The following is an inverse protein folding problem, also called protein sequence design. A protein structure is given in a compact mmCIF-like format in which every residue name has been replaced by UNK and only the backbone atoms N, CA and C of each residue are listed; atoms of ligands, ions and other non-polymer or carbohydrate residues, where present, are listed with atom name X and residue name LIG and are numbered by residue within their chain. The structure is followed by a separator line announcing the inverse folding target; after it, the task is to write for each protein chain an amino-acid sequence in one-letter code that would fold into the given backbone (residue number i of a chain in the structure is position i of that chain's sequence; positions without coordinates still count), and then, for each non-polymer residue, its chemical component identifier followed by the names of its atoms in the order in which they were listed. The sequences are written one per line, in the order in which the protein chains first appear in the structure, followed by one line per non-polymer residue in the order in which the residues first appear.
data_IF_054428104618
#
_entry.id   IF_054428104618
#
_cell.length_a   1.000
_cell.length_b   1.000
_cell.length_c   1.000
_cell.angle_alpha   90.00
_cell.angle_beta   90.00
_cell.angle_gamma   90.00
#
_symmetry.space_group_name_H-M   'P 1'
#
loop_
_entity.id
_entity.type
_entity.pdbx_description
1 polymer ?
#
# COMPACT_ATOMS: atom_id res chain seq x y z
N UNK A 1 17.22 11.53 11.87
CA UNK A 1 17.60 10.25 11.41
C UNK A 1 17.65 9.47 10.09
N UNK A 2 18.51 8.94 9.17
CA UNK A 2 18.02 8.71 8.17
C UNK A 2 17.14 7.62 8.10
N UNK A 3 16.31 7.01 7.56
CA UNK A 3 15.39 6.05 7.60
C UNK A 3 16.38 5.19 6.23
N UNK A 4 16.06 3.51 6.83
CA UNK A 4 17.27 3.02 6.23
C UNK A 4 16.52 1.77 5.54
N UNK A 5 16.70 0.72 4.88
CA UNK A 5 16.01 -0.70 4.98
C UNK A 5 15.80 -1.31 5.61
N UNK A 6 17.03 -1.49 6.47
CA UNK A 6 16.93 -2.05 7.65
C UNK A 6 16.10 -1.88 8.86
N UNK A 7 15.47 -0.69 8.28
CA UNK A 7 14.65 -0.20 9.74
C UNK A 7 13.34 -0.41 9.07
N UNK A 8 13.20 -0.30 8.03
CA UNK A 8 12.13 -0.77 7.62
C UNK A 8 11.68 -2.51 7.42
N UNK A 9 12.82 -3.06 7.43
CA UNK A 9 12.87 -4.52 7.89
C UNK A 9 12.22 -4.51 9.23
N UNK A 10 13.04 -4.26 10.19
CA UNK A 10 12.76 -4.26 11.30
C UNK A 10 10.84 -3.79 11.90
N UNK A 11 10.55 -2.51 11.26
CA UNK A 11 9.62 -1.71 11.50
C UNK A 11 8.43 -2.60 11.03
N UNK A 12 8.76 -3.75 9.87
CA UNK A 12 7.50 -4.47 9.74
C UNK A 12 7.59 -5.98 10.73
N UNK A 13 8.62 -6.56 11.04
CA UNK A 13 8.90 -7.22 11.82
C UNK A 13 7.98 -6.82 13.18
N UNK A 14 8.31 -6.08 13.70
CA UNK A 14 8.13 -5.18 15.08
C UNK A 14 6.22 -4.85 14.80
N UNK A 15 5.57 -4.33 13.52
CA UNK A 15 4.25 -4.40 13.16
C UNK A 15 3.25 -5.54 13.35
N UNK A 16 4.17 -6.85 13.10
CA UNK A 16 3.55 -7.73 12.90
C UNK A 16 3.25 -7.74 11.18
N UNK A 17 3.59 -7.61 10.72
CA UNK A 17 2.99 -7.17 9.06
C UNK A 17 3.39 -8.71 8.23
N UNK A 18 2.34 -9.84 7.57
CA UNK A 18 2.43 -11.00 7.05
C UNK A 18 3.61 -10.95 6.19
N UNK A 19 4.39 -12.42 6.43
CA UNK A 19 5.74 -13.17 5.88
C UNK A 19 5.45 -12.51 4.69
N UNK A 20 5.04 -12.30 3.88
CA UNK A 20 4.92 -12.16 2.40
C UNK A 20 5.43 -10.80 2.19
N UNK A 21 4.86 -9.64 3.07
CA UNK A 21 4.88 -8.41 2.91
C UNK A 21 6.25 -7.98 3.99
N UNK A 22 6.92 -8.69 4.70
CA UNK A 22 8.30 -8.88 5.10
C UNK A 22 9.06 -9.13 3.86
N UNK A 23 8.86 -10.10 3.85
CA UNK A 23 9.88 -10.80 1.99
C UNK A 23 9.79 -9.79 1.19
N UNK A 24 8.94 -9.03 0.70
CA UNK A 24 8.98 -7.92 0.09
C UNK A 24 9.58 -6.67 0.48
N UNK A 25 9.72 -6.22 1.54
CA UNK A 25 10.42 -4.89 2.19
C UNK A 25 12.23 -5.50 2.19
N UNK A 26 12.28 -6.84 2.22
CA UNK A 26 13.84 -7.23 2.20
C UNK A 26 14.08 -7.34 1.10
N UNK A 27 13.03 -7.02 -0.15
CA UNK A 27 13.12 -7.45 -1.26
C UNK A 27 13.66 -8.38 -2.04
N UNK A 28 13.08 -9.82 -1.32
CA UNK A 28 13.09 -10.98 -2.15
C UNK A 28 12.43 -10.94 -3.64
N UNK A 29 12.70 -11.76 -4.25
CA UNK A 29 11.92 -11.89 -5.70
C UNK A 29 10.30 -12.11 -5.41
N UNK A 30 9.67 -11.37 -6.10
CA UNK A 30 8.17 -11.39 -6.35
C UNK A 30 7.78 -12.27 -7.76
N UNK A 31 6.76 -13.04 -7.39
CA UNK A 31 6.31 -13.33 -8.35
C UNK A 31 6.14 -12.54 -9.53
N UNK A 32 6.44 -13.54 -11.31
CA UNK A 32 6.68 -12.61 -12.53
C UNK A 32 5.71 -11.39 -12.55
N UNK A 33 4.01 -11.77 -12.31
CA UNK A 33 2.76 -11.19 -12.16
C UNK A 33 2.56 -10.50 -11.16
N UNK A 34 3.81 -10.19 -10.20
CA UNK A 34 3.13 -8.97 -8.89
C UNK A 34 4.52 -7.99 -9.04
N UNK A 35 5.44 -8.02 -10.25
CA UNK A 35 6.69 -7.13 -10.16
C UNK A 35 6.60 -5.85 -10.66
N UNK A 36 5.14 -5.55 -11.24
CA UNK A 36 4.68 -4.21 -11.76
C UNK A 36 3.87 -3.97 -11.13
N UNK A 37 3.38 -3.99 -9.68
CA UNK A 37 2.94 -3.30 -8.68
C UNK A 37 3.14 -2.97 -7.55
N UNK A 38 4.40 -3.60 -7.14
CA UNK A 38 4.94 -4.06 -5.85
C UNK A 38 6.84 -4.19 -5.82
N UNK A 39 7.28 -2.88 -5.46
CA UNK A 39 8.55 -2.81 -5.27
C UNK A 39 9.03 -2.68 -4.00
N UNK A 40 10.36 -2.77 -4.04
CA UNK A 40 11.20 -2.27 -2.80
C UNK A 40 11.06 -0.38 -3.14
N UNK A 41 10.89 -0.11 -2.15
CA UNK A 41 11.72 1.76 -2.35
C UNK A 41 12.95 2.57 -2.12
N UNK A 42 13.66 1.63 -3.62
CA UNK A 42 15.57 2.01 -2.81
C UNK A 42 15.93 3.15 -3.92
N UNK A 43 15.00 3.94 -4.41
CA UNK A 43 15.27 5.32 -4.37
C UNK A 43 15.16 6.26 -3.32
N UNK A 44 13.82 6.12 -2.09
CA UNK A 44 13.55 6.01 -1.42
C UNK A 44 14.97 5.94 -0.06
N UNK A 45 15.74 4.76 0.07
CA UNK A 45 16.97 4.64 1.01
C UNK A 45 18.16 5.16 0.11
N UNK A 46 17.97 5.63 -0.75
CA UNK A 46 19.27 6.17 -1.43
C UNK A 46 19.70 7.89 -1.41
N UNK A 47 18.15 8.15 -0.91
CA UNK A 47 18.44 9.71 -0.38
C UNK A 47 18.72 9.91 0.66
N UNK A 48 19.73 11.10 0.69
CA UNK A 48 20.54 12.03 1.91
C UNK A 48 19.54 11.99 3.00
N UNK A 49 19.72 12.32 4.29
CA UNK A 49 18.68 12.67 5.26
C UNK A 49 18.60 14.25 5.26
N UNK A 50 19.04 14.62 4.48
CA UNK A 50 18.12 16.19 4.18
C UNK A 50 16.85 16.20 2.84
N UNK A 51 17.37 15.08 2.34
CA UNK A 51 16.05 14.62 0.82
C UNK A 51 15.27 14.01 1.83
N UNK A 52 15.23 13.01 2.46
CA UNK A 52 14.41 12.47 3.40
C UNK A 52 13.31 13.55 4.23
N UNK A 53 13.94 14.41 5.19
CA UNK A 53 13.19 15.34 5.60
C UNK A 53 12.19 15.51 4.66
N UNK A 54 11.93 16.24 3.60
CA UNK A 54 10.59 16.84 2.99
C UNK A 54 10.29 15.79 3.01
N UNK A 55 10.31 14.51 3.09
CA UNK A 55 9.17 13.62 3.31
C UNK A 55 8.79 13.38 4.92
N UNK A 56 8.84 14.53 5.66
CA UNK A 56 8.47 14.34 6.96
C UNK A 56 9.22 13.52 7.80
N UNK A 57 10.79 13.73 7.76
CA UNK A 57 11.99 13.75 8.73
C UNK A 57 11.61 12.19 9.60
N UNK A 58 11.93 11.36 9.09
CA UNK A 58 12.09 10.05 10.31
C UNK A 58 10.64 9.68 10.79
N UNK A 59 9.71 10.47 10.58
CA UNK A 59 8.44 9.68 10.86
C UNK A 59 7.64 8.62 9.79
N UNK A 60 7.69 8.36 8.54
CA UNK A 60 8.11 7.34 7.60
C UNK A 60 8.66 6.85 7.31
N UNK A 61 8.11 5.12 7.63
CA UNK A 61 9.04 4.00 7.61
C UNK A 61 8.11 3.38 5.66
N UNK A 62 8.84 3.76 4.49
CA UNK A 62 8.55 2.95 3.11
C UNK A 62 8.52 1.68 3.49
N UNK A 63 7.45 0.66 3.50
CA UNK A 63 7.50 -0.26 3.49
C UNK A 63 7.59 -1.04 1.39
N UNK A 64 6.66 -1.16 0.68
CA UNK A 64 6.75 -1.12 -0.86
C UNK A 64 6.27 0.46 -1.59
N UNK A 65 6.56 0.22 -2.61
CA UNK A 65 6.41 1.23 -3.83
C UNK A 65 5.22 0.39 -5.01
N UNK A 66 5.48 1.04 -5.83
CA UNK A 66 4.07 0.51 -7.00
C UNK A 66 5.09 0.18 -8.00
N UNK A 67 6.28 -0.28 -7.69
CA UNK A 67 7.42 -0.42 -8.80
C UNK A 67 8.36 0.82 -9.70
N UNK A 68 7.36 1.73 -9.76
CA UNK A 68 7.52 3.08 -10.49
C UNK A 68 7.83 4.07 -9.08
N UNK A 69 7.78 3.88 -8.20
CA UNK A 69 8.31 5.03 -7.46
C UNK A 69 7.18 6.14 -6.97
N UNK A 70 6.38 5.98 -7.84
CA UNK A 70 5.00 7.04 -7.97
C UNK A 70 3.99 7.17 -6.55
N UNK A 71 4.34 5.82 -5.95
CA UNK A 71 3.41 5.79 -5.11
C UNK A 71 3.84 5.40 -4.00
N UNK A 72 3.94 5.21 -2.37
CA UNK A 72 4.92 4.68 -1.74
C UNK A 72 3.55 4.43 -0.48
N UNK A 73 3.33 3.40 -0.18
CA UNK A 73 2.65 2.58 0.83
C UNK A 73 3.99 2.60 2.29
N UNK A 74 3.62 3.45 3.25
CA UNK A 74 4.55 3.58 4.55
C UNK A 74 3.98 3.53 6.14
N UNK A 75 4.77 3.29 6.98
CA UNK A 75 4.11 3.42 8.22
C UNK A 75 4.72 4.44 8.88
N UNK A 76 3.32 4.92 9.40
CA UNK A 76 3.75 6.49 9.87
C UNK A 76 4.07 6.21 11.42
N UNK A 77 4.77 6.18 11.96
CA UNK A 77 5.92 5.83 13.57
C UNK A 77 4.69 6.60 14.27
N UNK A 78 4.60 7.99 14.68
CA UNK A 78 3.85 8.77 15.25
C UNK A 78 2.20 8.12 15.78
N UNK A 79 1.66 8.04 14.54
CA UNK A 79 0.34 7.97 14.81
C UNK A 79 -0.12 6.36 14.77
N UNK A 80 1.28 5.19 14.47
CA UNK A 80 0.93 3.49 14.67
C UNK A 80 -0.02 3.50 13.56
N UNK A 81 -0.11 3.49 12.12
CA UNK A 81 -0.77 3.90 11.30
C UNK A 81 -0.19 4.15 9.81
N UNK A 82 -0.75 3.26 8.73
CA UNK A 82 -0.35 3.49 7.43
C UNK A 82 -0.49 4.67 6.60
N UNK A 83 0.19 4.84 5.80
CA UNK A 83 0.02 6.08 4.63
C UNK A 83 0.27 5.45 3.60
N UNK A 84 -0.65 6.02 2.69
CA UNK A 84 0.40 6.15 1.48
C UNK A 84 0.35 7.63 0.58
N UNK A 85 1.60 7.94 0.22
CA UNK A 85 2.03 9.04 -0.72
C UNK A 85 2.69 8.72 -1.73
N UNK A 86 2.24 10.10 -2.56
CA UNK A 86 3.59 10.10 -4.12
C UNK A 86 4.69 11.33 -3.36
N UNK A 87 5.80 10.53 -3.90
CA UNK A 87 7.57 11.32 -3.78
C UNK A 87 6.96 12.30 -4.29
N UNK A 88 6.33 12.98 -5.45
CA UNK A 88 6.82 14.02 -6.05
C UNK A 88 5.54 15.08 -5.82
N UNK A 89 5.01 14.61 -4.43
CA UNK A 89 4.03 15.60 -3.71
C UNK A 89 4.26 15.27 -2.12
N UNK A 90 5.64 16.38 -1.80
CA UNK A 90 5.99 16.69 -0.38
C UNK A 90 4.89 16.33 0.44
N UNK A 91 5.18 15.65 1.63
CA UNK A 91 4.37 16.10 2.75
C UNK A 91 4.08 16.93 3.34
N UNK A 92 4.94 17.61 3.23
CA UNK A 92 5.21 19.37 4.05
C UNK A 92 3.64 20.06 3.42
N UNK A 93 3.28 19.62 2.37
CA UNK A 93 2.21 20.46 1.23
C UNK A 93 0.88 19.28 1.20
N UNK A 94 0.65 18.27 2.03
CA UNK A 94 -0.58 17.55 1.78
C UNK A 94 -0.26 17.14 3.22
N UNK A 95 -2.05 16.78 3.46
CA UNK A 95 -2.50 15.94 5.07
C UNK A 95 -2.34 14.61 5.02
N UNK A 96 -1.15 14.08 5.46
CA UNK A 96 -1.26 12.77 6.09
C UNK A 96 -2.47 12.25 6.14
N UNK A 97 -3.42 11.56 5.36
CA UNK A 97 -4.61 10.90 5.66
C UNK A 97 -3.68 9.43 6.60
N UNK A 98 -3.97 8.99 8.03
CA UNK A 98 -3.69 7.55 8.54
C UNK A 98 -5.15 6.72 8.16
N UNK A 99 -4.65 5.17 7.83
CA UNK A 99 -5.22 4.36 7.57
C UNK A 99 -4.78 3.40 8.21
N UNK A 100 -5.60 2.23 8.18
CA UNK A 100 -5.76 0.96 8.65
C UNK A 100 -4.95 0.09 7.47
N UNK A 101 -4.47 -1.67 7.91
CA UNK A 101 -4.22 -2.35 6.64
C UNK A 101 -4.77 -2.40 6.05
N UNK A 102 -6.33 -2.41 6.00
CA UNK A 102 -6.82 -3.08 4.86
C UNK A 102 -7.56 -2.51 4.17
N UNK A 103 -7.45 -0.63 4.78
CA UNK A 103 -7.48 0.44 3.79
C UNK A 103 -6.45 0.70 3.05
N UNK A 104 -5.26 0.39 3.39
CA UNK A 104 -3.62 0.76 3.06
C UNK A 104 -3.90 -0.17 1.43
N UNK A 105 -4.48 -1.51 1.88
CA UNK A 105 -4.36 -2.57 0.48
C UNK A 105 -5.49 -2.34 -0.12
N UNK A 106 -6.50 -2.14 -0.73
CA UNK A 106 -7.70 -1.91 -1.11
C UNK A 106 -7.27 -1.46 -2.44
N UNK A 107 -6.43 -0.38 -2.77
CA UNK A 107 -5.87 0.11 -4.39
C UNK A 107 -5.56 -0.66 -4.67
N UNK A 108 -4.52 -1.81 -4.13
CA UNK A 108 -3.42 -2.79 -4.63
C UNK A 108 -4.52 -3.58 -5.03
N UNK A 109 -5.64 -4.39 -4.67
CA UNK A 109 -6.72 -4.98 -4.82
C UNK A 109 -7.19 -5.14 -5.78
N UNK A 110 -7.94 -3.38 -5.73
CA UNK A 110 -8.67 -3.01 -7.13
C UNK A 110 -7.23 -3.70 -8.59
N UNK A 111 -6.51 -2.56 -8.67
CA UNK A 111 -5.11 -2.45 -9.46
C UNK A 111 -5.47 -3.82 -10.22
N UNK A 112 -4.65 -4.60 -8.91
CA UNK A 112 -4.92 -6.41 -9.68
C UNK A 112 -6.01 -7.18 -10.12
N UNK A 113 -7.05 -6.70 -9.65
CA UNK A 113 -8.35 -6.85 -10.71
C UNK A 113 -8.43 -6.33 -11.87
N UNK A 114 -8.13 -4.71 -11.96
CA UNK A 114 -8.67 -4.23 -13.34
C UNK A 114 -7.14 -4.98 -14.34
N UNK A 115 -6.24 -5.28 -13.76
CA UNK A 115 -5.05 -6.08 -14.59
C UNK A 115 -5.62 -7.33 -15.24
N UNK A 116 -6.82 -7.98 -14.70
CA UNK A 116 -7.30 -9.36 -15.21
C UNK A 116 -6.59 -10.55 -14.34
N UNK A 117 -6.53 -10.16 -13.07
CA UNK A 117 -6.27 -11.26 -12.40
C UNK A 117 -7.84 -12.06 -12.11
N UNK A 118 -7.25 -13.25 -12.14
CA UNK A 118 -8.69 -14.34 -11.70
C UNK A 118 -8.98 -13.59 -10.25
N UNK A 119 -10.54 -14.22 -9.71
CA UNK A 119 -10.86 -14.15 -8.55
C UNK A 119 -9.77 -15.11 -7.66
N UNK A 120 -9.50 -16.31 -8.54
CA UNK A 120 -9.14 -17.62 -7.68
C UNK A 120 -7.57 -16.89 -7.15
N UNK A 121 -7.23 -16.33 -8.10
CA UNK A 121 -5.64 -15.38 -7.75
C UNK A 121 -5.85 -14.43 -6.84
N UNK A 122 -6.81 -13.52 -7.34
CA UNK A 122 -6.87 -12.91 -6.35
C UNK A 122 -7.50 -13.04 -4.56
N UNK A 123 -8.03 -13.90 -4.60
CA UNK A 123 -8.79 -14.83 -3.16
C UNK A 123 -6.72 -15.40 -2.34
N UNK A 124 -5.76 -15.69 -3.35
CA UNK A 124 -4.88 -16.72 -3.06
C UNK A 124 -3.59 -15.11 -2.12
N UNK A 125 -3.88 -14.16 -3.74
CA UNK A 125 -3.06 -12.71 -2.82
C UNK A 125 -3.32 -12.47 -1.42
N UNK A 126 -4.84 -12.33 -1.44
CA UNK A 126 -5.51 -11.83 -0.06
C UNK A 126 -4.83 -12.79 0.22
N UNK A 127 -4.70 -13.52 0.99
CA UNK A 127 -4.10 -14.48 2.00
C UNK A 127 -3.02 -14.54 1.76
N UNK A 128 -2.30 -14.18 1.32
CA UNK A 128 -0.42 -13.47 1.33
C UNK A 128 -0.38 -12.18 1.91
N UNK A 129 -1.15 -11.22 1.73
CA UNK A 129 -0.86 -9.96 1.92
C UNK A 129 -2.43 -9.51 3.37
N UNK A 130 -2.81 -10.73 4.11
CA UNK A 130 -3.73 -10.63 4.70
C UNK A 130 -5.04 -9.45 4.81
N UNK A 131 -5.22 -9.66 3.49
CA UNK A 131 -6.77 -8.82 2.99
C UNK A 131 -7.78 -9.66 2.99
N UNK A 132 -8.52 -9.19 3.82
CA UNK A 132 -9.84 -9.49 3.93
C UNK A 132 -11.31 -9.23 3.46
N UNK A 133 -11.23 -8.35 2.29
CA UNK A 133 -11.92 -7.89 2.11
C UNK A 133 -11.80 -8.00 0.09
N UNK A 134 -10.75 -9.18 -0.19
CA UNK A 134 -11.36 -9.77 -1.55
C UNK A 134 -12.67 -9.54 -2.27
N UNK A 135 -13.33 -10.28 -1.84
CA UNK A 135 -14.80 -10.46 -1.72
C UNK A 135 -15.76 -9.11 -2.47
N UNK A 136 -15.56 -7.86 -1.05
CA UNK A 136 -16.22 -6.88 -1.43
C UNK A 136 -15.31 -6.42 -3.02
N UNK A 137 -14.04 -6.26 -3.28
CA UNK A 137 -13.35 -5.58 -4.41
C UNK A 137 -14.21 -6.80 -5.57
N UNK A 138 -14.16 -8.17 -5.44
CA UNK A 138 -14.95 -8.76 -6.75
C UNK A 138 -16.61 -8.13 -6.86
N UNK A 139 -17.03 -7.79 -5.87
CA UNK A 139 -18.11 -8.14 -5.71
C UNK A 139 -18.81 -6.27 -6.33
N UNK A 140 -17.58 -5.52 -6.39
CA UNK A 140 -17.43 -4.25 -7.16
C UNK A 140 -17.81 -3.85 -8.37
N UNK A 141 -16.64 -5.32 -8.83
CA UNK A 141 -16.73 -5.26 -10.34
C UNK A 141 -17.59 -6.13 -10.94
N UNK A 142 -17.87 -6.97 -10.18
CA UNK A 142 -18.95 -8.45 -11.13
C UNK A 142 -20.17 -7.94 -11.67
N UNK A 143 -20.76 -6.39 -11.49
CA UNK A 143 -22.07 -6.73 -12.16
C UNK A 143 -22.45 -6.10 -13.91
N UNK A 144 -20.95 -6.47 -14.63
CA UNK A 144 -20.89 -6.16 -15.74
C UNK A 144 -21.50 -4.82 -16.72
N UNK A 145 -22.18 -3.64 -15.68
CA UNK A 145 -22.21 -2.32 -15.93
C UNK A 145 -21.17 -1.58 -15.35
N UNK A 146 -20.53 -1.12 -17.02
CA UNK A 146 -19.22 -0.18 -16.25
C UNK A 146 -20.35 1.16 -15.47
N UNK A 147 -20.00 1.56 -14.16
CA UNK A 147 -19.71 2.60 -13.62
C UNK A 147 -19.62 3.58 -14.15
N UNK A 148 -20.23 4.67 -13.86
CA UNK A 148 -19.79 5.85 -14.00
C UNK A 148 -18.97 5.97 -12.99
N UNK A 149 -17.67 7.56 -13.47
CA UNK A 149 -16.81 7.72 -12.59
C UNK A 149 -17.15 8.41 -11.31
N UNK A 150 -17.65 9.28 -11.70
CA UNK A 150 -18.93 9.35 -9.48
C UNK A 150 -19.35 7.72 -9.24
N UNK A 151 -20.22 6.61 -9.42
CA UNK A 151 -20.26 5.69 -8.94
C UNK A 151 -19.06 5.05 -8.42
N UNK A 152 -18.45 4.95 -8.98
CA UNK A 152 -16.90 4.04 -8.88
C UNK A 152 -16.57 5.05 -7.70
N UNK A 153 -16.13 6.05 -7.65
CA UNK A 153 -15.90 7.01 -6.14
C UNK A 153 -16.92 6.65 -5.36
N UNK A 154 -18.11 6.93 -5.21
CA UNK A 154 -19.28 6.63 -4.29
C UNK A 154 -19.03 5.02 -3.64
N UNK A 155 -19.01 4.20 -4.69
CA UNK A 155 -19.17 2.73 -4.04
C UNK A 155 -17.53 2.97 -3.47
N UNK A 156 -16.03 3.11 -3.96
CA UNK A 156 -14.62 3.26 -2.97
C UNK A 156 -14.71 3.79 -2.02
N UNK A 157 -14.86 4.89 -1.71
CA UNK A 157 -15.32 5.97 -0.62
C UNK A 157 -16.38 5.36 0.62
N UNK A 158 -17.19 4.80 -0.20
CA UNK A 158 -17.94 3.75 0.72
C UNK A 158 -17.15 2.32 1.73
N UNK A 159 -16.87 2.00 0.66
CA UNK A 159 -15.65 0.89 1.06
C UNK A 159 -14.79 1.02 1.56
N UNK A 160 -13.65 2.10 1.47
CA UNK A 160 -13.04 3.24 2.76
C UNK A 160 -13.59 3.09 3.90
N UNK A 161 -14.77 3.81 3.99
CA UNK A 161 -15.23 3.76 5.18
C UNK A 161 -15.39 2.76 5.90
N UNK A 162 -16.17 1.84 5.59
CA UNK A 162 -16.51 0.48 6.53
C UNK A 162 -15.40 -0.17 6.45
N UNK A 163 -14.09 -0.10 5.80
CA UNK A 163 -12.76 -0.73 6.28
C UNK A 163 -12.00 -0.30 7.38
N UNK A 164 -12.55 1.39 7.48
CA UNK A 164 -12.05 2.01 8.86
C UNK A 164 -12.97 1.78 9.91
N UNK A 165 -13.87 1.15 9.97
CA UNK A 165 -14.80 1.03 11.07
C UNK A 165 -15.02 -0.32 11.51
N UNK A 166 -13.85 -1.33 10.56
CA UNK A 166 -14.05 -2.69 11.16
C UNK A 166 -12.75 -3.35 11.41
N UNK A 167 -11.72 -2.88 12.10
CA UNK A 167 -10.51 -3.12 12.49
C UNK A 167 -10.71 -3.14 14.13
#
# INVERSE_FOLDING_TARGET
MKITRNLAIQTACDIGLPPFVQALVQGEPLPADLRSYFGVPEEFFQLSEAEQEVYGQGLLVPLWDDSNFDSIAAYHVPSQQFVRFSPEAPIGATAIIPVNWQQLLLDDFIRLHEAGRSPERLHELAGLFGFNHVDDVLRGYSSGTQRTPQEYCAWHDALLIRLGNGA
#
